data_IF_379706639736
#
_entry.id   IF_379706639736
#
_cell.length_a   1.000
_cell.length_b   1.000
_cell.length_c   1.000
_cell.angle_alpha   90.00
_cell.angle_beta   90.00
_cell.angle_gamma   90.00
#
_symmetry.space_group_name_H-M   'P 1'
#
loop_
_entity.id
_entity.type
_entity.pdbx_description
1 polymer ?
#
# COMPACT_ATOMS: atom_id res chain seq x y z
N UNK A 1 -4.73 -13.61 9.50
CA UNK A 1 -3.54 -13.89 8.98
C UNK A 1 -2.86 -15.01 9.74
N UNK A 2 -2.41 -16.81 9.74
CA UNK A 2 -2.74 -17.35 10.75
C UNK A 2 -1.22 -17.16 11.82
N UNK A 3 -0.72 -17.57 12.82
CA UNK A 3 0.41 -17.68 12.78
C UNK A 3 1.66 -18.12 12.12
N UNK A 4 0.96 -19.05 12.00
CA UNK A 4 2.50 -19.26 10.99
C UNK A 4 2.34 -18.51 9.74
N UNK A 5 1.26 -17.61 8.64
CA UNK A 5 1.97 -16.47 7.85
C UNK A 5 3.10 -15.80 8.61
N UNK A 6 2.51 -15.55 9.99
CA UNK A 6 3.35 -14.37 10.66
C UNK A 6 4.98 -15.23 10.84
N UNK A 7 5.32 -16.42 11.85
CA UNK A 7 6.32 -17.13 11.19
C UNK A 7 7.25 -16.84 9.98
N UNK A 8 6.46 -17.38 8.83
CA UNK A 8 6.68 -17.57 7.67
C UNK A 8 7.48 -16.02 6.98
N UNK A 9 6.74 -14.92 7.07
CA UNK A 9 6.85 -13.36 7.42
C UNK A 9 8.61 -13.14 7.54
N UNK A 10 8.27 -13.30 9.30
CA UNK A 10 9.64 -13.10 9.82
C UNK A 10 10.63 -14.19 9.54
N UNK A 11 10.52 -14.92 8.81
CA UNK A 11 12.00 -15.95 8.13
C UNK A 11 12.31 -15.41 7.10
N UNK A 12 11.19 -15.26 6.05
CA UNK A 12 11.44 -14.17 4.83
C UNK A 12 12.37 -12.83 5.22
N UNK A 13 11.88 -12.18 6.52
CA UNK A 13 12.47 -10.87 6.85
C UNK A 13 14.19 -10.98 7.09
N UNK A 14 14.51 -12.24 7.79
CA UNK A 14 15.67 -12.60 7.96
C UNK A 14 16.30 -12.53 7.18
N UNK A 15 16.42 -13.37 6.16
CA UNK A 15 17.13 -13.81 5.40
C UNK A 15 17.18 -13.06 3.88
N UNK A 16 16.45 -11.82 3.68
CA UNK A 16 16.21 -11.11 2.56
C UNK A 16 16.43 -9.32 3.00
N UNK A 17 17.24 -8.69 2.59
CA UNK A 17 17.18 -7.41 2.79
C UNK A 17 16.50 -6.63 1.57
N UNK A 18 15.37 -6.10 1.80
CA UNK A 18 14.62 -5.67 1.18
C UNK A 18 15.39 -4.29 0.80
N UNK A 19 14.49 -3.90 -0.52
CA UNK A 19 14.72 -2.36 -1.73
C UNK A 19 14.85 -1.61 -0.15
N UNK A 20 15.37 -0.44 -0.21
CA UNK A 20 15.53 0.84 0.51
C UNK A 20 14.97 1.86 -0.48
N UNK A 21 14.50 1.19 -1.68
CA UNK A 21 13.94 2.68 -2.96
C UNK A 21 12.45 2.17 -2.54
N UNK A 22 11.94 3.20 -2.62
CA UNK A 22 10.42 3.24 -2.65
C UNK A 22 9.57 2.47 -3.61
N UNK A 23 8.61 1.70 -4.06
CA UNK A 23 8.01 1.58 -4.95
C UNK A 23 8.44 3.01 -6.23
N UNK A 24 8.65 2.04 -7.26
CA UNK A 24 8.34 3.38 -7.94
C UNK A 24 7.22 4.07 -8.72
N UNK A 25 6.18 3.37 -8.45
CA UNK A 25 4.66 3.84 -8.98
C UNK A 25 4.21 4.87 -7.69
N UNK A 26 4.42 4.54 -6.22
CA UNK A 26 4.57 5.42 -5.29
C UNK A 26 5.26 6.61 -5.47
N UNK A 27 6.56 6.78 -5.52
CA UNK A 27 7.39 7.93 -6.26
C UNK A 27 6.89 8.34 -7.41
N UNK A 28 6.07 7.91 -8.84
CA UNK A 28 6.17 8.71 -9.74
C UNK A 28 4.95 9.23 -9.15
N UNK A 29 3.79 9.22 -8.69
CA UNK A 29 2.46 9.56 -7.75
C UNK A 29 2.99 10.96 -6.93
N UNK A 30 3.38 10.69 -5.93
CA UNK A 30 3.98 11.25 -5.04
C UNK A 30 4.46 12.76 -5.90
N UNK A 31 5.70 12.60 -6.81
CA UNK A 31 6.77 13.65 -7.25
C UNK A 31 5.86 14.03 -8.55
N UNK A 32 4.59 13.55 -8.84
CA UNK A 32 3.52 14.14 -10.12
C UNK A 32 3.29 15.49 -9.72
N UNK A 33 3.42 16.27 -10.64
CA UNK A 33 2.61 17.73 -10.76
C UNK A 33 1.13 17.68 -10.76
N UNK A 34 0.57 16.37 -11.44
CA UNK A 34 -0.44 16.33 -11.90
C UNK A 34 -1.39 16.09 -11.01
N UNK A 35 -1.53 15.90 -9.87
CA UNK A 35 -2.44 15.35 -8.78
C UNK A 35 -2.31 16.79 -7.90
N UNK A 36 -2.70 16.89 -6.78
CA UNK A 36 -2.64 17.67 -5.72
C UNK A 36 -2.63 16.87 -4.65
N UNK A 37 -1.77 15.94 -3.97
CA UNK A 37 -2.23 15.41 -2.73
C UNK A 37 -2.91 15.72 -1.69
N UNK A 38 -3.27 15.27 -0.69
CA UNK A 38 -3.33 15.38 0.81
C UNK A 38 -2.31 15.67 1.53
N UNK A 39 -1.87 16.43 2.20
CA UNK A 39 -0.67 16.57 3.11
C UNK A 39 -1.39 16.16 4.53
N UNK A 40 -0.61 15.25 5.28
CA UNK A 40 -1.03 14.86 7.09
C UNK A 40 -1.05 13.30 7.19
N UNK A 41 -2.10 12.72 7.77
CA UNK A 41 -1.14 11.24 8.32
C UNK A 41 -2.12 10.13 7.24
N UNK A 42 -0.77 9.48 6.90
CA UNK A 42 -0.50 8.22 6.15
C UNK A 42 -0.74 7.09 6.86
N UNK A 43 -1.28 6.18 6.27
CA UNK A 43 -1.17 4.63 6.51
C UNK A 43 -0.64 3.72 5.04
N UNK A 44 -0.07 3.66 5.70
CA UNK A 44 0.94 2.22 4.78
C UNK A 44 0.96 0.47 5.56
N UNK A 45 -0.05 -0.18 4.70
CA UNK A 45 -0.65 -1.15 5.34
C UNK A 45 0.34 -2.44 4.28
N UNK A 46 0.66 -3.29 5.14
CA UNK A 46 1.72 -4.45 5.03
C UNK A 46 3.15 -3.82 4.58
N UNK A 47 3.56 -3.08 5.56
CA UNK A 47 4.72 -2.17 5.15
C UNK A 47 6.29 -2.62 4.99
N UNK A 48 6.33 -3.97 5.59
CA UNK A 48 7.32 -4.89 5.52
C UNK A 48 8.65 -4.17 6.19
N UNK A 49 9.59 -4.10 5.26
CA UNK A 49 10.75 -3.04 6.28
C UNK A 49 10.66 -1.29 6.26
N UNK A 50 9.20 -0.89 5.51
CA UNK A 50 8.96 0.65 5.84
C UNK A 50 9.93 1.30 4.88
N UNK A 51 10.04 0.42 3.30
CA UNK A 51 10.68 1.39 2.31
C UNK A 51 9.72 2.90 1.93
N UNK A 52 8.42 2.61 1.76
CA UNK A 52 7.48 3.33 1.15
C UNK A 52 7.17 4.59 2.81
N UNK A 53 6.70 3.70 3.70
CA UNK A 53 6.50 4.39 5.15
C UNK A 53 7.75 5.62 5.02
N UNK A 54 9.11 5.38 5.04
CA UNK A 54 10.60 5.92 5.17
C UNK A 54 10.22 7.37 4.14
N UNK A 55 9.76 6.59 2.72
CA UNK A 55 9.87 7.45 1.74
C UNK A 55 8.55 8.78 2.02
N UNK A 56 7.76 8.49 2.41
CA UNK A 56 6.55 9.34 3.45
C UNK A 56 6.68 10.04 4.41
N UNK A 57 7.70 9.79 4.84
CA UNK A 57 7.97 10.50 6.43
C UNK A 57 9.05 11.43 5.61
N UNK A 58 9.71 11.26 4.89
CA UNK A 58 10.69 12.09 4.85
C UNK A 58 10.37 13.75 3.59
N UNK A 59 9.06 13.42 3.46
CA UNK A 59 7.84 14.26 2.66
C UNK A 59 7.28 14.57 3.60
N UNK A 60 7.30 14.48 5.06
CA UNK A 60 6.82 15.47 5.60
C UNK A 60 5.24 14.78 6.03
N UNK A 61 4.49 13.43 5.85
CA UNK A 61 3.27 13.00 6.33
C UNK A 61 3.58 11.87 7.78
N UNK A 62 2.65 12.29 8.48
CA UNK A 62 2.68 11.45 9.74
C UNK A 62 2.41 10.47 9.21
N UNK A 63 3.33 9.29 9.54
CA UNK A 63 3.39 7.72 8.91
C UNK A 63 3.15 6.77 10.43
N UNK A 64 1.61 6.06 9.89
CA UNK A 64 1.38 5.04 10.84
C UNK A 64 1.60 3.38 9.72
N UNK A 65 2.64 2.34 10.09
CA UNK A 65 2.87 1.50 9.26
C UNK A 65 2.75 0.57 10.18
N UNK A 66 2.14 -0.57 9.16
CA UNK A 66 1.41 -1.94 9.98
C UNK A 66 2.18 -2.74 9.34
N UNK A 67 2.38 -4.02 9.94
CA UNK A 67 2.91 -5.12 9.40
C UNK A 67 2.67 -6.33 10.50
N UNK A 68 2.16 -7.79 9.65
CA UNK A 68 2.37 -8.65 10.85
C UNK A 68 3.81 -9.17 11.07
N UNK A 69 5.08 -9.18 10.59
CA UNK A 69 6.46 -9.65 10.73
C UNK A 69 6.76 -8.20 11.63
N UNK A 70 6.97 -8.94 12.55
CA UNK A 70 8.04 -8.07 13.96
C UNK A 70 9.67 -8.02 13.59
N UNK A 71 10.18 -8.73 12.80
CA UNK A 71 11.01 -8.70 12.34
C UNK A 71 10.93 -7.66 11.28
N UNK A 72 10.31 -7.26 10.14
CA UNK A 72 10.21 -6.46 9.62
C UNK A 72 9.90 -5.02 10.27
N UNK A 73 9.33 -4.78 10.75
CA UNK A 73 9.27 -3.40 11.82
C UNK A 73 10.46 -3.35 12.48
N UNK A 74 11.12 -4.53 13.16
CA UNK A 74 11.83 -3.93 13.77
C UNK A 74 13.22 -3.08 12.75
N UNK A 75 13.70 -3.75 11.68
CA UNK A 75 14.58 -3.32 10.56
C UNK A 75 14.15 -1.67 10.28
N UNK A 76 12.97 -1.60 9.56
CA UNK A 76 12.05 -0.21 9.59
C UNK A 76 11.98 0.74 10.71
N UNK A 77 12.38 0.56 12.01
CA UNK A 77 12.32 1.28 12.99
C UNK A 77 13.94 1.57 13.06
N UNK A 78 14.62 0.56 13.19
CA UNK A 78 16.03 1.18 12.89
C UNK A 78 16.57 2.07 11.75
N UNK A 79 16.31 1.85 10.52
CA UNK A 79 16.13 3.11 9.26
C UNK A 79 15.71 4.17 10.05
N UNK A 80 14.40 4.15 10.29
CA UNK A 80 13.80 5.56 10.82
C UNK A 80 14.64 6.06 12.01
N UNK A 81 14.91 6.31 12.79
CA UNK A 81 16.18 5.79 13.62
C UNK A 81 16.86 6.77 13.39
N UNK A 82 17.68 5.91 12.59
CA UNK A 82 19.01 6.72 11.83
C UNK A 82 18.89 7.56 11.15
N UNK A 83 17.81 8.07 10.77
CA UNK A 83 17.32 9.41 9.69
C UNK A 83 16.21 10.46 10.73
N UNK A 84 16.11 9.97 11.86
CA UNK A 84 15.71 11.21 12.85
C UNK A 84 14.13 10.78 12.75
N UNK A 85 13.41 10.07 11.65
CA UNK A 85 12.06 10.26 11.09
C UNK A 85 11.16 9.57 12.16
N UNK A 86 9.67 10.35 12.32
CA UNK A 86 8.90 9.98 13.32
C UNK A 86 8.09 8.89 12.50
N UNK A 87 8.16 7.64 12.86
CA UNK A 87 7.14 6.60 11.72
C UNK A 87 6.21 6.17 13.11
N UNK A 88 5.01 5.83 13.17
CA UNK A 88 4.39 4.91 14.28
C UNK A 88 4.27 3.11 13.61
N UNK A 89 5.21 2.41 13.91
CA UNK A 89 5.28 1.63 13.63
C UNK A 89 4.35 0.38 14.67
N UNK A 90 2.94 -0.52 13.96
CA UNK A 90 2.41 -0.83 14.52
C UNK A 90 2.53 -2.56 13.95
N UNK A 91 2.28 -3.44 15.13
CA UNK A 91 2.56 -4.99 14.64
C UNK A 91 1.06 -5.21 14.80
N UNK A 92 0.12 -5.67 13.73
CA UNK A 92 -1.17 -5.81 13.58
C UNK A 92 -1.22 -6.89 12.57
N UNK A 93 -2.17 -7.98 12.74
CA UNK A 93 -2.92 -8.75 11.83
C UNK A 93 -4.18 -8.16 10.95
N UNK A 94 -3.49 -7.32 10.12
CA UNK A 94 -4.69 -7.07 8.91
C UNK A 94 -5.89 -8.20 8.81
N UNK A 95 -6.11 -8.68 8.99
CA UNK A 95 -7.49 -9.48 8.57
C UNK A 95 -8.10 -9.28 9.88
N UNK A 96 -7.86 -8.89 11.46
CA UNK A 96 -8.27 -8.54 12.46
C UNK A 96 -8.30 -6.97 12.99
N UNK A 97 -7.65 -6.09 12.06
CA UNK A 97 -7.21 -4.85 12.33
C UNK A 97 -8.55 -4.01 12.01
N UNK A 98 -9.05 -3.00 13.33
CA UNK A 98 -10.00 -1.87 13.29
C UNK A 98 -9.30 -0.60 12.48
N UNK A 99 -9.21 -0.32 11.66
CA UNK A 99 -8.27 1.16 10.34
C UNK A 99 -8.80 2.39 11.01
N UNK A 100 -9.93 2.59 11.75
CA UNK A 100 -10.96 3.78 11.89
C UNK A 100 -11.48 4.39 11.01
N UNK A 101 -12.83 5.16 11.63
CA UNK A 101 -12.94 5.70 10.03
C UNK A 101 -12.38 7.51 9.90
N UNK A 102 -12.36 7.63 8.55
CA UNK A 102 -11.83 8.69 8.56
C UNK A 102 -10.63 9.63 8.80
N UNK A 103 -9.84 8.98 9.50
CA UNK A 103 -8.54 8.66 10.21
C UNK A 103 -7.84 9.88 9.09
N UNK A 104 -7.21 9.05 7.69
CA UNK A 104 -6.13 9.06 7.18
C UNK A 104 -6.52 10.17 6.09
N UNK A 105 -5.57 10.84 5.38
CA UNK A 105 -5.44 11.60 4.38
C UNK A 105 -4.71 11.02 3.25
N UNK A 106 -3.99 10.07 3.56
CA UNK A 106 -3.40 8.93 2.49
C UNK A 106 -3.39 7.25 2.90
N UNK A 107 -4.10 6.69 2.73
CA UNK A 107 -3.63 4.71 2.71
C UNK A 107 -2.80 4.92 0.98
N UNK A 108 -2.09 3.99 1.74
CA UNK A 108 -1.14 3.18 0.66
C UNK A 108 -0.97 1.68 0.66
N UNK A 109 -0.80 0.74 0.43
CA UNK A 109 -1.18 -0.60 -0.05
C UNK A 109 -0.13 -1.31 -1.26
N UNK A 110 0.82 -2.03 -1.17
CA UNK A 110 2.07 -2.28 -1.99
C UNK A 110 2.39 -4.07 -1.96
N UNK A 111 2.45 -4.31 -2.73
CA UNK A 111 2.54 -6.12 -2.81
C UNK A 111 1.71 -7.14 -2.20
N UNK A 112 0.80 -6.65 -1.49
CA UNK A 112 0.01 -6.93 -0.59
C UNK A 112 -1.70 -7.41 -1.04
N UNK A 113 -2.62 -8.34 -1.30
CA UNK A 113 -4.21 -8.86 -1.75
C UNK A 113 -4.71 -9.04 -0.59
N UNK A 114 -5.14 -8.47 0.00
CA UNK A 114 -6.21 -9.11 0.95
C UNK A 114 -7.74 -8.48 0.68
N UNK A 115 -8.72 -8.67 -0.36
CA UNK A 115 -9.62 -8.48 -0.32
C UNK A 115 -10.94 -7.62 0.38
N UNK A 116 -10.98 -8.63 1.69
CA UNK A 116 -11.82 -8.24 2.48
C UNK A 116 -11.19 -6.80 3.18
N UNK A 117 -9.97 -6.30 2.94
CA UNK A 117 -9.39 -5.04 3.80
C UNK A 117 -9.91 -3.76 2.70
N UNK A 118 -10.29 -3.44 1.77
CA UNK A 118 -10.34 -2.52 0.35
C UNK A 118 -11.67 -1.95 1.21
N UNK A 119 -12.77 -2.29 1.88
CA UNK A 119 -13.79 -1.36 2.26
C UNK A 119 -13.19 -0.84 3.59
N UNK A 120 -12.39 -1.78 4.11
CA UNK A 120 -12.08 -0.62 5.71
C UNK A 120 -10.91 0.58 5.06
N UNK A 121 -9.96 0.09 4.46
CA UNK A 121 -9.11 1.27 3.62
C UNK A 121 -9.70 2.23 3.03
N UNK A 122 -10.94 2.50 2.38
CA UNK A 122 -12.34 3.48 2.12
C UNK A 122 -12.63 4.22 3.11
N UNK A 123 -13.11 3.45 4.20
CA UNK A 123 -13.24 3.48 5.28
C UNK A 123 -12.95 4.38 6.10
N UNK A 124 -11.62 4.41 5.96
CA UNK A 124 -10.58 4.85 6.45
C UNK A 124 -9.99 5.96 6.46
N UNK A 125 -10.32 6.60 5.15
CA UNK A 125 -9.89 7.98 4.50
C UNK A 125 -11.06 8.45 4.41
N UNK A 126 -10.64 10.19 4.99
CA UNK A 126 -11.59 11.24 5.10
C UNK A 126 -11.87 11.50 3.74
N UNK A 127 -12.91 12.55 3.69
CA UNK A 127 -13.24 12.98 2.21
C UNK A 127 -11.97 13.96 1.50
N UNK A 128 -11.66 13.71 0.21
CA UNK A 128 -10.63 14.16 -0.11
C UNK A 128 -9.68 13.27 -0.28
N UNK A 129 -9.71 12.64 1.03
CA UNK A 129 -8.16 11.46 1.14
C UNK A 129 -8.14 10.12 -0.35
N UNK A 130 -7.01 9.61 -0.27
CA UNK A 130 -6.29 8.97 -1.49
C UNK A 130 -5.95 7.96 -1.20
N UNK A 131 -6.28 7.04 -1.94
CA UNK A 131 -5.62 5.24 -1.78
C UNK A 131 -4.43 5.24 -3.18
N UNK A 132 -3.51 5.43 -2.86
CA UNK A 132 -2.61 4.62 -3.47
C UNK A 132 -2.60 3.23 -3.10
N UNK A 133 -2.79 2.14 -4.63
CA UNK A 133 -2.77 0.57 -3.86
C UNK A 133 -2.51 -0.06 -5.74
N UNK A 134 -0.89 -0.44 -5.65
CA UNK A 134 -0.41 -1.63 -6.29
C UNK A 134 -0.18 -3.14 -5.77
N UNK A 135 -0.71 -4.13 -6.96
CA UNK A 135 -0.19 -5.57 -5.83
C UNK A 135 -0.06 -6.01 -7.59
N UNK A 136 0.16 -7.58 -7.86
CA UNK A 136 0.11 -8.35 -8.89
C UNK A 136 -1.18 -8.81 -9.32
N UNK A 137 -1.33 -8.72 -11.03
CA UNK A 137 -2.13 -9.71 -11.79
C UNK A 137 -2.02 -10.87 -11.76
N UNK A 138 -2.97 -11.44 -12.19
CA UNK A 138 -3.79 -12.96 -12.48
C UNK A 138 -2.25 -13.55 -13.75
N UNK A 139 -1.75 -12.50 -14.82
CA UNK A 139 -0.51 -12.59 -15.38
C UNK A 139 0.65 -12.95 -14.89
N UNK A 140 0.94 -12.62 -13.92
CA UNK A 140 2.22 -13.02 -13.03
C UNK A 140 2.35 -14.45 -12.85
N UNK A 141 1.17 -14.99 -12.85
CA UNK A 141 1.66 -16.53 -12.58
C UNK A 141 2.59 -17.17 -13.46
N UNK A 142 2.45 -16.83 -14.77
CA UNK A 142 3.36 -17.57 -15.77
C UNK A 142 4.36 -16.78 -15.96
N UNK A 143 4.62 -15.91 -15.54
CA UNK A 143 5.61 -15.23 -15.58
C UNK A 143 6.43 -15.23 -14.34
N UNK A 144 6.33 -15.24 -13.19
CA UNK A 144 7.28 -15.39 -11.93
C UNK A 144 6.54 -15.08 -10.78
N UNK A 145 6.84 -14.75 -10.00
CA UNK A 145 6.04 -15.29 -8.72
C UNK A 145 5.47 -13.53 -7.88
N UNK A 146 4.35 -13.84 -7.24
CA UNK A 146 3.52 -15.07 -6.49
C UNK A 146 2.68 -15.30 -7.65
N UNK A 147 2.59 -17.04 -7.32
CA UNK A 147 2.11 -17.99 -8.45
C UNK A 147 0.59 -18.25 -7.48
N UNK A 148 0.52 -17.91 -6.57
CA UNK A 148 -1.04 -18.60 -6.09
C UNK A 148 -1.98 -17.39 -6.12
N UNK A 149 -3.17 -17.85 -6.85
CA UNK A 149 -4.31 -16.79 -7.49
C UNK A 149 -4.66 -16.43 -6.14
N UNK A 150 -4.83 -16.45 -5.20
CA UNK A 150 -5.45 -15.21 -4.10
C UNK A 150 -4.50 -14.85 -3.73
N UNK A 151 -3.33 -14.54 -4.25
CA UNK A 151 -2.75 -13.20 -4.12
C UNK A 151 -2.09 -12.27 -5.25
N UNK A 152 -3.31 -12.96 -6.07
CA UNK A 152 -3.49 -11.95 -7.56
C UNK A 152 -4.81 -11.76 -7.91
N UNK A 153 -4.74 -10.24 -8.27
CA UNK A 153 -5.96 -9.70 -9.42
C UNK A 153 -6.15 -10.03 -10.13
N UNK A 154 -7.65 -10.01 -10.65
CA UNK A 154 -7.97 -10.05 -11.49
C UNK A 154 -8.29 -8.89 -12.54
N UNK A 155 -8.41 -9.01 -13.80
CA UNK A 155 -8.49 -7.63 -14.45
C UNK A 155 -9.31 -6.81 -14.35
N UNK A 156 -8.73 -5.20 -14.08
CA UNK A 156 -10.04 -4.51 -13.60
C UNK A 156 -10.56 -4.40 -12.16
N UNK A 157 -9.75 -5.87 -11.59
CA UNK A 157 -10.55 -6.06 -9.82
C UNK A 157 -10.41 -4.78 -9.17
N UNK A 158 -9.32 -3.80 -9.25
CA UNK A 158 -9.05 -2.62 -8.18
C UNK A 158 -9.73 -1.39 -8.94
N UNK A 159 -10.08 -0.93 -10.52
CA UNK A 159 -11.06 -0.63 -10.85
C UNK A 159 -12.01 -0.77 -10.24
N UNK A 160 -12.65 -1.80 -10.22
CA UNK A 160 -14.19 -2.34 -9.79
C UNK A 160 -14.37 -2.07 -8.36
N UNK A 161 -13.28 -1.97 -7.13
CA UNK A 161 -12.76 -2.21 -6.22
C UNK A 161 -13.31 -1.10 -5.65
N UNK A 162 -12.28 0.12 -6.59
CA UNK A 162 -12.34 1.62 -6.04
C UNK A 162 -13.66 2.49 -7.02
N UNK A 163 -14.51 1.82 -7.55
CA UNK A 163 -15.28 2.56 -8.81
C UNK A 163 -16.07 4.03 -8.33
N UNK A 164 -16.75 3.90 -7.03
CA UNK A 164 -17.38 4.85 -5.84
C UNK A 164 -16.15 6.00 -5.55
N UNK A 165 -15.21 5.80 -6.19
CA UNK A 165 -13.49 6.91 -5.46
C UNK A 165 -14.29 7.75 -7.00
N UNK A 166 -13.30 8.90 -7.27
CA UNK A 166 -13.10 9.79 -7.89
C UNK A 166 -11.17 8.81 -8.61
N UNK A 167 -11.45 8.11 -9.63
CA UNK A 167 -10.01 7.83 -9.85
C UNK A 167 -9.45 8.70 -10.80
N UNK A 168 -7.76 8.69 -10.21
CA UNK A 168 -7.51 9.87 -10.48
C UNK A 168 -6.70 8.77 -11.91
N UNK A 169 -5.66 7.74 -11.56
CA UNK A 169 -4.53 6.70 -12.34
C UNK A 169 -5.58 5.72 -12.24
N UNK A 170 -5.19 4.67 -13.21
CA UNK A 170 -5.47 3.44 -13.66
C UNK A 170 -4.78 3.04 -14.59
N UNK A 171 -3.90 1.63 -14.07
CA UNK A 171 -3.25 1.27 -15.09
C UNK A 171 -2.81 -0.22 -14.69
N UNK A 172 -3.29 -1.40 -15.82
CA UNK A 172 -2.94 -2.99 -15.49
C UNK A 172 -2.13 -3.37 -16.57
N UNK A 173 -1.08 -3.93 -16.22
CA UNK A 173 -0.14 -4.64 -17.67
C UNK A 173 1.37 -5.10 -16.96
N UNK A 174 2.10 -5.06 -18.13
CA UNK A 174 3.59 -5.63 -17.45
C UNK A 174 4.18 -4.20 -17.18
N UNK A 175 4.77 -3.68 -16.04
CA UNK A 175 5.80 -3.03 -15.69
C UNK A 175 6.92 -3.39 -15.10
N UNK A 176 7.96 -2.79 -15.56
CA UNK A 176 9.45 -2.56 -15.25
C UNK A 176 9.98 -1.65 -14.01
N UNK A 177 10.36 -2.17 -12.82
CA UNK A 177 11.07 -1.73 -12.14
C UNK A 177 12.61 -2.13 -11.51
N UNK A 178 13.20 -0.75 -11.32
CA UNK A 178 14.78 -1.55 -11.03
C UNK A 178 15.73 -2.87 -12.31
N UNK A 179 15.22 -3.15 -13.29
CA UNK A 179 15.27 -3.94 -13.74
C UNK A 179 14.27 -5.31 -14.38
N UNK A 180 13.53 -5.36 -12.97
CA UNK A 180 13.15 -6.58 -12.91
C UNK A 180 11.64 -6.13 -13.45
N UNK A 181 10.87 -7.03 -14.57
CA UNK A 181 9.78 -6.98 -14.77
C UNK A 181 8.00 -7.59 -14.08
N UNK A 182 7.22 -7.15 -13.76
CA UNK A 182 6.14 -8.08 -13.51
C UNK A 182 4.34 -7.73 -14.16
N UNK A 183 3.78 -8.41 -14.17
CA UNK A 183 2.73 -7.70 -14.17
C UNK A 183 1.76 -7.26 -13.04
N UNK A 184 1.25 -6.04 -12.97
CA UNK A 184 0.33 -5.18 -11.96
C UNK A 184 -0.63 -4.27 -12.33
N UNK A 185 -1.52 -4.34 -11.54
CA UNK A 185 -2.04 -3.56 -11.64
C UNK A 185 -1.92 -2.21 -10.62
N UNK A 186 -1.91 -0.86 -10.45
CA UNK A 186 -1.94 0.24 -9.85
C UNK A 186 -3.42 1.27 -10.40
N UNK A 187 -3.68 1.59 -8.75
CA UNK A 187 -4.50 2.87 -9.06
C UNK A 187 -4.37 3.68 -7.81
N UNK A 188 -4.93 5.25 -8.59
CA UNK A 188 -4.73 6.42 -7.78
C UNK A 188 -5.97 6.86 -7.24
N UNK A 189 -6.79 7.27 -6.30
CA UNK A 189 -7.93 7.21 -6.28
C UNK A 189 -8.45 7.94 -5.32
N UNK A 190 -9.39 9.12 -4.89
CA UNK A 190 -9.88 9.87 -4.18
C UNK A 190 -11.40 9.85 -3.88
N UNK A 191 -11.41 10.13 -2.60
CA UNK A 191 -12.74 9.86 -1.62
C UNK A 191 -13.12 10.96 -1.99
N UNK A 192 -14.37 11.29 -2.24
CA UNK A 192 -15.06 11.67 -2.76
C UNK A 192 -16.17 11.99 -1.73
N UNK A 193 -17.01 12.81 -1.66
CA UNK A 193 -18.16 13.65 -0.33
C UNK A 193 -19.13 13.01 -1.19
N UNK A 194 -20.62 13.09 -0.32
CA UNK A 194 -21.65 12.57 -1.14
C UNK A 194 -21.97 13.24 -1.92
N UNK A 195 -22.19 14.47 -1.81
CA UNK A 195 -22.70 15.86 -2.75
C UNK A 195 -21.80 15.55 -4.20
N UNK A 196 -20.42 14.71 -4.32
CA UNK A 196 -20.34 14.26 -5.22
C UNK A 196 -20.52 12.94 -6.07
N UNK A 197 -20.84 11.81 -5.37
CA UNK A 197 -21.79 10.84 -5.97
C UNK A 197 -23.34 11.11 -6.95
N UNK A 198 -24.06 11.81 -6.70
CA UNK A 198 -24.90 12.32 -7.19
C UNK A 198 -24.62 12.73 -8.37
N UNK A 199 -23.47 12.72 -9.21
CA UNK A 199 -23.38 13.25 -10.40
C UNK A 199 -22.88 12.77 -11.64
N UNK A 200 -23.33 10.97 -11.33
CA UNK A 200 -22.92 10.10 -12.17
C UNK A 200 -24.33 9.56 -12.15
#
# INVERSE_FOLDING_TARGET
>A
MSDADRIRWDEQHKQTQGSDQPSAFLREVIESSAWQLPRGRALDLACGQGRNSLYLAERGYSVVAVDISAVALQTGREKAEAKQLPIDWLQEDLEQIHLGDSVYHLVINFNYLQRSLVPQMKTSLRTGGVAIYETYLIDQKEFGHPQNPDYLLGHNELLEAFRDFRVLYYGEGKFSEGGDAAYRAGILAQKIGEENALLR
#
